data_IF_005577344450
#
_entry.id   IF_005577344450
#
_cell.length_a   1.000
_cell.length_b   1.000
_cell.length_c   1.000
_cell.angle_alpha   90.00
_cell.angle_beta   90.00
_cell.angle_gamma   90.00
#
_symmetry.space_group_name_H-M   'P 1'
#
loop_
_entity.id
_entity.type
_entity.pdbx_description
1 polymer ?
#
# COMPACT_ATOMS: atom_id res chain seq x y z
N UNK A 1 0.80 -11.50 8.13
CA UNK A 1 0.95 -10.87 6.80
C UNK A 1 2.42 -11.17 6.44
N UNK A 2 3.49 -11.80 6.63
CA UNK A 2 4.81 -12.08 6.60
C UNK A 2 4.46 -13.61 5.81
N UNK A 3 3.92 -14.50 6.05
CA UNK A 3 3.25 -16.10 4.99
C UNK A 3 3.01 -15.29 3.82
N UNK A 4 1.74 -14.84 3.80
CA UNK A 4 1.22 -13.85 2.56
C UNK A 4 2.05 -13.11 1.49
N UNK A 5 2.80 -12.88 2.40
CA UNK A 5 3.97 -11.92 0.98
C UNK A 5 4.87 -13.52 1.21
N UNK A 6 5.33 -14.14 1.74
CA UNK A 6 6.66 -14.96 1.59
C UNK A 6 5.97 -16.30 0.34
N UNK A 7 4.89 -16.49 0.49
CA UNK A 7 3.60 -17.57 -0.94
C UNK A 7 3.90 -16.84 -2.38
N UNK A 8 3.04 -15.40 -2.00
CA UNK A 8 3.36 -14.32 -3.44
C UNK A 8 4.29 -14.19 -3.44
N UNK A 9 5.26 -14.05 -2.81
CA UNK A 9 6.97 -14.02 -3.76
C UNK A 9 7.15 -15.21 -4.76
N UNK A 10 7.38 -16.53 -3.66
CA UNK A 10 7.23 -17.44 -4.42
C UNK A 10 6.93 -18.48 -4.95
N UNK A 11 5.49 -18.29 -4.82
CA UNK A 11 4.68 -19.21 -5.94
C UNK A 11 3.62 -17.83 -6.88
N UNK A 12 3.60 -17.96 -8.12
CA UNK A 12 3.27 -17.25 -8.68
C UNK A 12 2.03 -17.27 -9.26
N UNK A 13 1.68 -18.94 -9.00
CA UNK A 13 0.44 -19.52 -9.31
C UNK A 13 -0.98 -18.94 -8.28
N UNK A 14 -0.38 -18.59 -7.43
CA UNK A 14 -0.97 -18.23 -5.94
C UNK A 14 -1.39 -16.81 -6.26
N UNK A 15 -0.48 -15.92 -6.85
CA UNK A 15 -0.59 -14.46 -6.77
C UNK A 15 -1.91 -14.32 -7.63
N UNK A 16 -1.94 -14.83 -8.53
CA UNK A 16 -3.08 -15.29 -9.74
C UNK A 16 -4.48 -15.06 -8.59
N UNK A 17 -4.69 -16.71 -7.98
CA UNK A 17 -5.42 -17.25 -7.14
C UNK A 17 -5.81 -15.91 -5.90
N UNK A 18 -4.83 -15.80 -5.18
CA UNK A 18 -5.19 -14.17 -4.38
C UNK A 18 -6.08 -13.20 -5.06
N UNK A 19 -5.32 -12.36 -6.02
CA UNK A 19 -5.59 -11.15 -6.71
C UNK A 19 -7.36 -11.52 -7.51
N UNK A 20 -6.87 -12.57 -8.07
CA UNK A 20 -8.48 -12.41 -9.18
C UNK A 20 -9.77 -13.46 -8.28
N UNK A 21 -9.21 -14.70 -7.55
CA UNK A 21 -10.24 -15.18 -7.10
C UNK A 21 -10.35 -14.83 -5.65
N UNK A 22 -9.53 -14.24 -4.79
CA UNK A 22 -10.00 -14.28 -3.46
C UNK A 22 -10.18 -12.62 -2.97
N UNK A 23 -9.96 -11.60 -4.07
CA UNK A 23 -9.71 -10.07 -4.08
C UNK A 23 -9.25 -9.77 -3.20
N UNK A 24 -7.85 -10.24 -3.33
CA UNK A 24 -6.91 -9.77 -2.48
C UNK A 24 -6.36 -8.55 -2.18
N UNK A 25 -6.45 -8.19 -3.67
CA UNK A 25 -5.83 -5.91 -3.67
C UNK A 25 -6.83 -5.45 -2.99
N UNK A 26 -8.21 -5.88 -2.89
CA UNK A 26 -9.20 -5.13 -2.49
C UNK A 26 -9.01 -4.95 -0.88
N UNK A 27 -8.68 -6.43 -0.32
CA UNK A 27 -8.90 -6.77 1.21
C UNK A 27 -7.38 -6.07 1.80
N UNK A 28 -6.11 -5.75 0.89
CA UNK A 28 -4.97 -5.44 1.25
C UNK A 28 -5.57 -3.80 1.33
N UNK A 29 -5.67 -3.42 0.69
CA UNK A 29 -6.32 -1.86 0.44
C UNK A 29 -7.39 -1.84 1.67
N UNK A 30 -7.90 -2.35 2.15
CA UNK A 30 -9.05 -2.24 3.15
C UNK A 30 -7.88 -2.28 4.69
N UNK A 31 -7.31 -3.43 4.74
CA UNK A 31 -6.43 -3.52 5.57
C UNK A 31 -5.17 -1.72 5.94
N UNK A 32 -5.00 -1.49 4.85
CA UNK A 32 -4.14 -0.28 4.38
C UNK A 32 -4.94 0.77 5.53
N UNK A 33 -6.35 0.96 5.28
CA UNK A 33 -7.39 2.28 5.17
C UNK A 33 -7.77 1.92 7.00
N UNK A 34 -7.41 0.60 7.59
CA UNK A 34 -7.61 0.16 8.94
C UNK A 34 -6.57 0.62 9.65
N UNK A 35 -5.53 0.49 9.36
CA UNK A 35 -4.53 0.78 10.03
C UNK A 35 -3.75 2.05 10.06
N UNK A 36 -4.83 3.03 8.97
CA UNK A 36 -4.18 4.27 8.82
C UNK A 36 -5.71 5.16 9.68
N UNK A 37 -6.59 4.43 9.55
CA UNK A 37 -7.74 5.04 10.77
C UNK A 37 -7.49 4.28 12.57
N UNK A 38 -7.16 3.14 12.25
CA UNK A 38 -6.76 2.69 14.03
C UNK A 38 -5.76 4.14 14.65
N UNK A 39 -4.11 4.28 13.88
CA UNK A 39 -3.37 4.67 13.76
C UNK A 39 -4.47 6.64 14.41
N UNK A 40 -5.13 7.09 13.28
CA UNK A 40 -5.53 8.79 13.37
C UNK A 40 -6.25 8.48 14.86
N UNK A 41 -6.94 7.44 15.46
CA UNK A 41 -8.06 7.50 17.04
C UNK A 41 -7.21 7.51 18.10
N UNK A 42 -5.68 6.85 17.79
CA UNK A 42 -4.88 6.82 19.00
C UNK A 42 -4.43 7.83 19.01
N UNK A 43 -4.24 8.59 17.95
CA UNK A 43 -3.62 10.28 17.73
C UNK A 43 -4.60 10.91 18.67
N UNK A 44 -4.85 11.05 19.98
CA UNK A 44 -6.43 11.90 20.49
C UNK A 44 -5.50 13.76 20.61
N UNK A 45 -4.29 13.78 19.93
CA UNK A 45 -3.79 15.03 20.35
C UNK A 45 -4.53 15.95 18.99
N UNK A 46 -4.26 16.98 19.21
CA UNK A 46 -5.21 18.28 18.62
C UNK A 46 -4.35 18.60 16.66
N UNK A 47 -3.53 17.20 16.22
CA UNK A 47 -2.58 17.14 15.54
C UNK A 47 -3.26 17.08 13.79
N UNK A 48 -3.40 17.59 12.76
CA UNK A 48 -3.91 17.16 11.21
C UNK A 48 -3.07 15.30 11.09
N UNK A 49 -1.82 15.30 11.57
CA UNK A 49 -1.23 13.91 10.76
C UNK A 49 -1.58 13.09 11.74
N UNK A 50 -1.49 11.95 10.71
CA UNK A 50 -1.54 10.69 11.20
C UNK A 50 0.06 10.41 11.81
N UNK A 51 0.38 9.61 12.79
CA UNK A 51 1.72 9.29 13.47
C UNK A 51 1.34 7.98 13.61
N UNK A 52 2.36 6.75 12.91
CA UNK A 52 2.42 5.90 12.98
C UNK A 52 3.30 5.16 13.97
N UNK A 53 3.28 4.11 14.80
CA UNK A 53 4.17 3.49 15.84
C UNK A 53 4.71 2.63 14.95
N UNK A 54 5.65 1.97 15.46
CA UNK A 54 6.86 0.61 14.67
C UNK A 54 5.94 -0.62 14.34
N UNK A 55 4.81 -0.89 15.41
CA UNK A 55 4.29 -2.41 14.89
C UNK A 55 3.45 -1.71 13.62
N UNK A 56 2.68 -0.75 13.51
CA UNK A 56 1.92 -0.25 12.16
C UNK A 56 2.89 -0.21 11.47
N UNK A 57 4.15 -0.08 11.90
CA UNK A 57 5.11 0.55 10.47
C UNK A 57 5.43 -0.79 9.82
N UNK A 58 5.75 -1.84 10.75
CA UNK A 58 6.41 -3.29 10.16
C UNK A 58 4.82 -3.74 9.85
N UNK A 59 3.88 -3.79 9.47
CA UNK A 59 2.57 -4.62 9.41
C UNK A 59 2.16 -3.76 8.14
N UNK A 60 2.06 -2.59 7.92
CA UNK A 60 2.41 -1.89 6.61
C UNK A 60 3.53 -2.38 5.68
N UNK A 61 4.74 -2.21 5.72
CA UNK A 61 5.49 -2.86 5.64
C UNK A 61 5.29 -4.22 4.79
N UNK A 62 4.53 -5.12 5.49
CA UNK A 62 4.25 -6.71 5.08
C UNK A 62 3.19 -6.28 4.27
N UNK A 63 2.07 -5.39 4.38
CA UNK A 63 1.19 -5.43 3.10
C UNK A 63 1.31 -4.77 2.03
N UNK A 64 2.07 -3.31 1.94
CA UNK A 64 2.62 -3.08 1.07
C UNK A 64 3.73 -3.68 0.37
N UNK A 65 4.20 -4.99 0.37
CA UNK A 65 5.28 -5.96 0.03
C UNK A 65 4.27 -6.66 -0.86
N UNK A 66 3.53 -7.46 -0.24
CA UNK A 66 1.86 -8.45 -0.58
C UNK A 66 1.97 -7.57 -1.57
N UNK A 67 0.96 -6.45 -1.53
CA UNK A 67 0.82 -5.49 -2.83
C UNK A 67 1.28 -6.05 -3.73
N UNK A 68 2.65 -5.20 -3.71
CA UNK A 68 3.60 -5.24 -4.63
C UNK A 68 3.59 -6.47 -5.80
N UNK A 69 4.46 -7.47 -5.02
CA UNK A 69 3.60 -8.62 -5.30
C UNK A 69 3.11 -9.53 -6.39
N UNK A 70 1.76 -8.76 -5.64
CA UNK A 70 0.39 -8.93 -6.66
C UNK A 70 0.48 -8.13 -7.78
N UNK A 71 1.11 -7.05 -7.87
CA UNK A 71 0.42 -5.80 -8.73
C UNK A 71 1.73 -5.38 -9.98
N UNK A 72 2.90 -5.81 -9.40
CA UNK A 72 4.02 -5.40 -9.74
C UNK A 72 3.93 -6.52 -11.85
N UNK A 73 4.24 -6.04 -12.48
CA UNK A 73 4.31 -6.01 -13.86
C UNK A 73 4.90 -7.37 -14.70
N UNK A 74 5.64 -8.31 -13.46
CA UNK A 74 6.16 -9.34 -14.02
C UNK A 74 5.35 -10.65 -13.34
N UNK A 75 4.05 -9.89 -12.45
CA UNK A 75 3.13 -10.87 -12.33
C UNK A 75 2.08 -11.56 -13.69
N UNK A 76 1.78 -12.51 -13.65
CA UNK A 76 1.35 -13.14 -14.78
C UNK A 76 -0.23 -13.14 -14.69
N UNK A 77 -0.55 -11.76 -14.52
CA UNK A 77 -1.83 -11.49 -14.15
C UNK A 77 -1.73 -9.98 -14.92
N UNK A 78 -2.70 -9.48 -15.70
CA UNK A 78 -2.71 -8.34 -16.80
C UNK A 78 -2.51 -7.29 -15.35
N UNK A 79 -1.74 -6.17 -15.92
CA UNK A 79 -1.49 -4.75 -15.22
C UNK A 79 -3.03 -4.33 -15.02
N UNK A 80 -2.96 -3.73 -13.84
CA UNK A 80 -4.18 -3.01 -12.74
C UNK A 80 -4.61 -2.00 -13.78
N UNK A 81 -6.08 -2.59 -14.31
CA UNK A 81 -6.98 -1.50 -15.14
C UNK A 81 -6.60 0.04 -14.60
N UNK A 82 -6.29 1.32 -15.71
CA UNK A 82 -6.30 2.51 -15.60
C UNK A 82 -7.48 2.61 -14.70
N UNK A 83 -8.20 2.57 -15.05
CA UNK A 83 -9.88 3.25 -14.98
C UNK A 83 -10.18 2.60 -13.57
N UNK A 84 -9.62 1.61 -12.67
CA UNK A 84 -10.10 0.92 -11.71
C UNK A 84 -10.01 1.75 -10.74
N UNK A 85 -11.18 1.68 -9.61
CA UNK A 85 -11.38 2.56 -8.70
C UNK A 85 -10.27 2.36 -7.50
N UNK A 86 -9.50 0.96 -7.50
CA UNK A 86 -8.97 0.55 -6.58
C UNK A 86 -7.56 1.51 -6.64
N UNK A 87 -7.08 2.16 -8.19
CA UNK A 87 -6.11 2.20 -8.35
C UNK A 87 -5.78 3.60 -7.39
N UNK A 88 -7.07 4.43 -7.87
CA UNK A 88 -7.45 5.52 -7.11
C UNK A 88 -6.98 5.64 -5.80
N UNK A 89 -8.03 5.01 -5.27
CA UNK A 89 -7.97 4.60 -3.36
C UNK A 89 -6.62 4.06 -3.04
N UNK A 90 -5.87 3.67 -3.96
CA UNK A 90 -4.20 2.98 -3.32
C UNK A 90 -3.21 4.31 -3.79
N UNK A 91 -3.52 4.23 -4.79
CA UNK A 91 -2.54 6.08 -4.86
C UNK A 91 -2.85 6.86 -3.93
N UNK A 92 -4.52 7.46 -3.78
CA UNK A 92 -4.32 8.49 -2.41
C UNK A 92 -3.83 7.60 -1.01
N UNK A 93 -4.18 6.56 -0.64
CA UNK A 93 -3.31 5.45 0.65
C UNK A 93 -1.78 6.09 0.49
N UNK A 94 -1.51 5.93 -0.65
CA UNK A 94 0.42 5.85 -0.81
C UNK A 94 0.92 7.47 -0.56
N UNK A 95 0.34 8.40 -0.76
CA UNK A 95 0.57 9.68 -0.61
C UNK A 95 0.23 9.73 0.97
N UNK A 96 -0.75 9.57 1.56
CA UNK A 96 -1.34 9.78 2.99
C UNK A 96 0.22 8.88 3.48
N UNK A 97 0.48 8.22 3.31
CA UNK A 97 1.66 7.48 3.96
C UNK A 97 3.26 8.08 3.63
N UNK A 98 3.30 8.44 2.67
CA UNK A 98 4.59 9.44 2.41
C UNK A 98 4.34 10.50 3.58
N UNK A 99 2.97 11.27 3.79
CA UNK A 99 3.64 12.25 4.18
C UNK A 99 3.19 11.79 6.35
N UNK A 100 2.89 10.53 6.52
CA UNK A 100 2.77 10.26 8.04
C UNK A 100 3.93 10.45 8.73
N UNK A 101 3.98 10.96 10.00
CA UNK A 101 5.10 10.72 10.45
C UNK A 101 5.10 8.92 11.03
N UNK A 102 6.18 8.99 11.67
CA UNK A 102 6.63 7.41 11.70
C UNK A 102 7.44 7.90 13.14
N UNK A 103 7.23 6.70 14.31
CA UNK A 103 7.89 6.29 15.59
C UNK A 103 8.10 4.96 15.66
N UNK A 104 9.93 5.02 15.60
CA UNK A 104 11.11 5.73 15.63
C UNK A 104 11.19 6.23 14.46
N UNK A 105 11.53 7.43 13.88
CA UNK A 105 11.81 8.11 12.70
C UNK A 105 12.85 7.37 12.17
N UNK A 106 13.69 5.77 12.72
CA UNK A 106 15.04 5.30 11.95
C UNK A 106 14.05 4.48 11.15
N UNK A 107 12.30 4.00 11.28
CA UNK A 107 11.78 3.66 10.06
C UNK A 107 10.94 3.66 9.03
N UNK A 108 11.35 5.37 9.18
CA UNK A 108 10.33 6.25 7.87
C UNK A 108 10.66 5.70 6.85
N UNK A 109 12.41 5.48 6.33
CA UNK A 109 12.58 4.96 5.27
C UNK A 109 12.61 3.66 4.85
N UNK A 110 12.12 2.94 6.02
CA UNK A 110 11.34 1.34 5.72
C UNK A 110 10.33 1.56 4.91
N UNK A 111 9.68 2.55 5.87
CA UNK A 111 8.10 2.63 5.15
C UNK A 111 7.64 3.68 3.94
N UNK A 112 8.87 4.65 3.49
CA UNK A 112 8.67 5.11 2.09
C UNK A 112 9.72 4.21 1.01
N UNK A 113 10.60 3.37 1.20
CA UNK A 113 10.78 2.46 0.34
C UNK A 113 9.82 1.64 -0.26
N UNK A 114 9.03 1.03 0.67
CA UNK A 114 8.05 0.22 0.14
C UNK A 114 6.55 0.59 -0.70
N UNK A 115 6.47 2.45 -0.32
CA UNK A 115 5.64 3.04 -0.70
C UNK A 115 5.99 3.39 -2.68
N UNK A 116 7.00 4.11 -2.34
CA UNK A 116 7.80 4.23 -3.56
C UNK A 116 7.92 2.82 -4.47
N UNK A 117 8.34 1.87 -3.97
CA UNK A 117 8.20 0.54 -4.72
C UNK A 117 7.04 0.19 -5.63
N UNK A 118 5.83 0.73 -4.82
CA UNK A 118 4.31 0.13 -5.20
C UNK A 118 3.78 1.66 -6.10
N UNK A 119 4.38 2.21 -5.79
CA UNK A 119 4.14 3.31 -6.89
C UNK A 119 4.81 3.62 -8.45
N UNK A 120 6.23 2.43 -8.14
CA UNK A 120 6.53 2.01 -9.96
C UNK A 120 5.72 0.74 -10.34
N UNK A 121 4.60 0.07 -9.46
CA UNK A 121 3.97 -0.51 -10.24
C UNK A 121 2.97 -0.23 -10.36
N UNK A 122 2.50 0.88 -10.37
CA UNK A 122 0.94 1.87 -10.64
C UNK A 122 1.41 2.18 -11.93
N UNK A 123 0.36 2.47 -13.29
CA UNK A 123 0.61 3.26 -14.50
C UNK A 123 0.86 4.73 -14.07
N UNK A 124 1.79 4.66 -15.10
CA UNK A 124 2.32 6.01 -14.93
C UNK A 124 0.95 7.44 -14.95
N UNK A 125 0.08 7.22 -16.29
CA UNK A 125 -1.15 8.09 -16.27
C UNK A 125 -1.67 8.31 -15.52
N UNK A 126 -1.77 7.74 -13.82
CA UNK A 126 -1.93 7.94 -12.86
C UNK A 126 -1.41 8.86 -11.81
N UNK A 127 0.21 8.52 -11.85
CA UNK A 127 0.94 9.19 -10.98
C UNK A 127 0.86 11.26 -11.67
N UNK A 128 0.59 10.83 -13.21
CA UNK A 128 0.37 12.48 -13.59
C UNK A 128 -0.43 13.28 -12.74
N UNK A 129 -1.88 12.63 -12.33
CA UNK A 129 -3.11 12.73 -11.95
C UNK A 129 -2.58 13.17 -10.67
N UNK A 130 -1.69 12.72 -9.96
CA UNK A 130 -1.16 12.89 -8.28
C UNK A 130 -1.02 14.20 -8.63
N UNK A 131 0.08 14.10 -9.53
CA UNK A 131 0.95 16.17 -9.20
C UNK A 131 -0.50 17.31 -10.42
N UNK A 132 -1.19 16.99 -10.80
CA UNK A 132 -2.04 17.77 -11.14
C UNK A 132 -3.77 18.05 -10.29
N UNK A 133 -3.90 17.35 -9.41
CA UNK A 133 -5.55 17.31 -8.04
C UNK A 133 -4.75 18.08 -6.89
N UNK A 134 -3.77 18.88 -6.96
CA UNK A 134 -3.41 19.66 -6.07
C UNK A 134 -3.74 20.52 -6.00
N UNK A 135 -5.27 20.88 -5.46
CA UNK A 135 -6.30 22.20 -5.31
C UNK A 135 -7.20 21.85 -4.46
#
# INVERSE_FOLDING_TARGET
>A
MKLLFLITAFCQEVRLHVKEEQHGVTYLIEILDLILKQAASENKSLQPHVVLNEEQVLLLAEVLKTLFNLLCKYSMSQPMDEDDPLSHRLVSFLRDLMLCEVKPSTRVGLLRTHVINLLTAVPVSRLVYYSCTSK
#
